data_IF_664312536765
#
_entry.id   IF_664312536765
#
_cell.length_a   1.000
_cell.length_b   1.000
_cell.length_c   1.000
_cell.angle_alpha   90.00
_cell.angle_beta   90.00
_cell.angle_gamma   90.00
#
_symmetry.space_group_name_H-M   'P 1'
#
loop_
_entity.id
_entity.type
_entity.pdbx_description
1 polymer ?
#
# COMPACT_ATOMS: atom_id res chain seq x y z
N UNK A 1 -6.17 38.54 20.54
CA UNK A 1 -6.57 37.60 19.11
C UNK A 1 -6.52 36.19 18.91
N UNK A 2 -7.85 35.66 18.57
CA UNK A 2 -8.16 34.33 18.47
C UNK A 2 -7.72 33.95 17.13
N UNK A 3 -6.73 33.60 17.42
CA UNK A 3 -6.51 32.63 15.75
C UNK A 3 -7.71 31.75 15.47
N UNK A 4 -8.21 32.61 14.33
CA UNK A 4 -8.96 31.62 13.32
C UNK A 4 -8.37 30.45 13.00
N UNK A 5 -8.63 29.46 13.42
CA UNK A 5 -8.16 27.72 13.10
C UNK A 5 -8.94 28.16 11.41
N UNK A 6 -8.58 28.45 10.07
CA UNK A 6 -9.09 28.56 9.22
C UNK A 6 -9.00 26.67 8.89
N UNK A 7 -10.01 25.78 8.78
CA UNK A 7 -10.38 24.77 8.34
C UNK A 7 -9.61 24.50 7.52
N UNK A 8 -8.44 23.07 7.32
CA UNK A 8 -8.54 22.63 6.34
C UNK A 8 -8.88 22.47 4.92
N UNK A 9 -8.51 22.73 3.71
CA UNK A 9 -9.32 22.14 2.85
C UNK A 9 -9.21 20.29 2.28
N UNK A 10 -10.25 19.74 1.90
CA UNK A 10 -9.82 18.50 1.58
C UNK A 10 -8.41 18.02 0.97
N UNK A 11 -7.97 18.69 0.20
CA UNK A 11 -6.65 18.15 -0.40
C UNK A 11 -6.02 18.12 0.70
N UNK A 12 -5.18 19.78 1.40
CA UNK A 12 -4.52 19.39 2.46
C UNK A 12 -4.70 18.08 3.40
N UNK A 13 -6.17 18.03 3.52
CA UNK A 13 -6.00 16.79 4.21
C UNK A 13 -5.45 15.68 3.88
N UNK A 14 -5.75 14.87 2.95
CA UNK A 14 -5.13 14.23 2.34
C UNK A 14 -3.71 13.84 2.04
N UNK A 15 -2.96 14.77 1.74
CA UNK A 15 -1.79 15.14 1.36
C UNK A 15 -1.37 15.06 2.92
N UNK A 16 -1.93 15.62 4.11
CA UNK A 16 -0.96 15.08 5.31
C UNK A 16 -1.19 14.12 5.16
N UNK A 17 -2.54 13.65 5.43
CA UNK A 17 -2.79 12.45 5.85
C UNK A 17 -1.85 10.90 4.87
N UNK A 18 -1.24 10.97 3.77
CA UNK A 18 -0.44 10.35 2.38
C UNK A 18 1.04 10.36 3.42
N UNK A 19 1.30 12.01 3.89
CA UNK A 19 2.54 12.02 4.47
C UNK A 19 2.65 11.37 5.74
N UNK A 20 1.67 10.91 6.63
CA UNK A 20 1.85 10.52 7.43
C UNK A 20 1.70 8.88 7.30
N UNK A 21 1.72 8.05 6.00
CA UNK A 21 1.46 6.89 6.46
C UNK A 21 2.53 6.41 5.38
N UNK A 22 2.95 7.48 4.33
CA UNK A 22 4.33 7.35 3.44
C UNK A 22 5.60 7.74 4.89
N UNK A 23 5.35 7.96 6.14
CA UNK A 23 6.70 7.86 6.52
C UNK A 23 6.17 7.14 8.27
N UNK A 24 5.58 5.84 7.79
CA UNK A 24 5.13 5.08 9.02
C UNK A 24 6.78 4.37 9.37
N UNK A 25 6.98 3.84 10.65
CA UNK A 25 8.01 3.33 10.63
C UNK A 25 7.47 1.72 9.78
N UNK A 26 9.39 0.72 9.82
CA UNK A 26 9.08 -0.26 8.81
C UNK A 26 7.96 -1.39 9.47
N UNK A 27 6.85 -1.71 9.11
CA UNK A 27 5.97 -2.27 9.66
C UNK A 27 5.08 -2.32 10.41
N UNK A 28 5.08 -0.82 10.81
CA UNK A 28 3.67 0.02 11.41
C UNK A 28 2.68 0.79 10.69
N UNK A 29 2.58 0.47 9.44
CA UNK A 29 1.86 1.21 8.38
C UNK A 29 0.28 0.99 8.70
N UNK A 30 -0.20 0.06 9.54
CA UNK A 30 -1.73 -0.61 9.41
C UNK A 30 -2.34 -0.19 11.06
N UNK A 31 -0.69 0.05 11.77
CA UNK A 31 -1.03 0.86 13.13
C UNK A 31 -1.69 2.58 12.92
N UNK A 32 -0.35 3.12 11.81
CA UNK A 32 -0.88 4.40 11.83
C UNK A 32 -2.15 4.43 10.77
N UNK A 33 -2.44 3.73 9.93
CA UNK A 33 -3.60 3.78 9.44
C UNK A 33 -4.59 3.32 9.75
N UNK A 34 -4.85 2.95 11.57
CA UNK A 34 -5.85 2.78 11.81
C UNK A 34 -5.75 3.73 12.62
N UNK A 35 -4.51 4.18 13.18
CA UNK A 35 -5.07 6.09 14.21
C UNK A 35 -5.43 6.84 13.56
N UNK A 36 -4.77 7.44 11.94
CA UNK A 36 -5.18 8.02 11.19
C UNK A 36 -6.56 8.25 10.94
N UNK A 37 -7.10 6.96 10.90
CA UNK A 37 -8.57 6.73 10.31
C UNK A 37 -9.24 7.34 11.70
N UNK A 38 -8.92 7.29 12.62
CA UNK A 38 -9.96 7.74 13.91
C UNK A 38 -10.07 9.13 13.92
N UNK A 39 -8.21 10.19 13.59
CA UNK A 39 -8.40 11.37 13.88
C UNK A 39 -9.11 11.94 12.70
N UNK A 40 -9.15 12.00 11.27
CA UNK A 40 -9.69 12.15 10.61
C UNK A 40 -10.91 12.03 10.47
N UNK A 41 -11.80 11.10 10.80
CA UNK A 41 -13.17 11.01 11.20
C UNK A 41 -13.55 11.40 9.60
N UNK A 42 -13.11 10.72 8.47
CA UNK A 42 -13.44 11.19 7.19
C UNK A 42 -12.93 10.00 6.16
N UNK A 43 -13.60 9.44 5.78
CA UNK A 43 -13.46 7.94 5.42
C UNK A 43 -13.17 8.02 3.94
N UNK A 44 -13.91 9.10 2.95
CA UNK A 44 -13.31 9.51 1.72
C UNK A 44 -11.87 10.18 1.64
N UNK A 45 -11.42 11.10 2.59
CA UNK A 45 -10.05 11.73 2.93
C UNK A 45 -8.92 9.95 3.21
N UNK A 46 -9.52 9.72 3.49
CA UNK A 46 -8.13 8.08 4.56
C UNK A 46 -8.26 7.27 3.03
N UNK A 47 -9.88 6.82 2.57
CA UNK A 47 -8.90 6.30 1.22
C UNK A 47 -8.86 6.55 0.14
N UNK A 48 -8.47 7.85 0.00
CA UNK A 48 -7.81 8.08 -1.24
C UNK A 48 -6.56 8.63 -0.35
N UNK A 49 -6.02 8.89 0.52
CA UNK A 49 -4.76 8.65 1.18
C UNK A 49 -4.02 7.50 0.65
N UNK A 50 -4.79 6.48 1.33
CA UNK A 50 -4.22 4.97 1.68
C UNK A 50 -4.49 4.73 -0.12
N UNK A 51 -5.03 4.83 -0.42
CA UNK A 51 -5.09 4.44 -2.10
C UNK A 51 -3.45 4.59 -2.98
N UNK A 52 -3.15 5.92 -2.86
CA UNK A 52 -1.78 6.36 -3.02
C UNK A 52 -0.95 6.09 -2.21
N UNK A 53 -0.76 5.87 -0.77
CA UNK A 53 0.09 5.76 0.27
C UNK A 53 0.93 4.29 -0.04
N UNK A 54 -0.22 3.70 -0.01
CA UNK A 54 0.19 2.15 0.16
C UNK A 54 1.16 1.46 -0.64
N UNK A 55 0.64 2.02 -1.89
CA UNK A 55 1.83 0.85 -2.91
C UNK A 55 3.08 1.72 -3.08
N UNK A 56 3.12 3.18 -2.67
CA UNK A 56 5.00 3.56 -2.59
C UNK A 56 5.44 2.93 -1.14
N UNK A 57 4.68 3.34 -0.23
CA UNK A 57 5.19 2.70 0.58
C UNK A 57 5.77 1.46 0.85
N UNK A 58 5.11 0.41 0.24
CA UNK A 58 5.31 -0.87 -0.01
C UNK A 58 6.34 -0.87 -0.86
N UNK A 59 6.40 -0.63 -1.65
CA UNK A 59 7.50 -0.73 -3.16
C UNK A 59 8.82 -0.21 -2.12
N UNK A 60 8.57 0.65 -1.99
CA UNK A 60 9.85 1.79 -0.69
C UNK A 60 10.31 1.10 0.57
N UNK A 61 9.66 0.16 0.75
CA UNK A 61 10.43 -0.29 2.47
C UNK A 61 10.22 -2.18 1.71
N UNK A 62 10.12 -2.56 0.71
CA UNK A 62 10.25 -3.79 -0.05
C UNK A 62 9.75 -4.73 0.56
N UNK A 63 8.55 -4.34 1.16
CA UNK A 63 8.10 -5.61 2.05
C UNK A 63 7.55 -6.85 1.12
N UNK A 64 7.79 -8.06 2.27
CA UNK A 64 7.25 -9.80 1.48
C UNK A 64 6.06 -9.79 1.83
N UNK A 65 5.13 -10.64 0.74
CA UNK A 65 4.13 -11.00 0.91
C UNK A 65 4.31 -12.49 0.62
N UNK A 66 3.32 -13.02 1.35
CA UNK A 66 3.33 -14.73 1.16
C UNK A 66 2.20 -14.75 0.59
N UNK A 67 2.53 -15.94 -0.19
CA UNK A 67 1.78 -16.66 -1.61
C UNK A 67 0.68 -17.42 -0.96
N UNK A 68 -0.38 -17.57 -1.54
CA UNK A 68 -1.98 -18.73 -1.09
C UNK A 68 -1.20 -19.82 -0.46
N UNK A 69 -0.88 -20.40 -2.39
CA UNK A 69 -0.33 -21.99 -2.36
C UNK A 69 1.38 -21.83 -0.87
N UNK A 70 1.64 -21.05 -0.27
CA UNK A 70 2.85 -21.02 0.35
C UNK A 70 3.87 -21.46 -0.56
N UNK A 71 3.63 -21.57 -1.39
CA UNK A 71 5.33 -22.04 -2.52
C UNK A 71 6.71 -20.89 -1.46
N UNK A 72 5.73 -19.50 -1.65
CA UNK A 72 7.06 -18.83 -1.05
C UNK A 72 6.59 -17.34 -0.44
N UNK A 73 7.55 -16.68 -0.56
CA UNK A 73 6.95 -14.84 -0.14
C UNK A 73 7.09 -13.67 -1.54
N UNK A 74 6.42 -13.10 -2.25
CA UNK A 74 6.86 -12.23 -3.43
C UNK A 74 7.25 -10.77 -2.70
N UNK A 75 8.55 -10.10 -3.09
CA UNK A 75 8.98 -9.23 -2.86
C UNK A 75 8.38 -8.28 -3.83
N UNK A 76 7.64 -6.70 -3.09
CA UNK A 76 6.87 -5.82 -3.70
C UNK A 76 8.19 -4.48 -4.23
N UNK A 77 8.53 -4.85 -5.14
CA UNK A 77 9.25 -3.96 -5.53
C UNK A 77 8.94 -3.33 -6.88
N UNK A 78 9.71 -2.02 -7.13
CA UNK A 78 9.25 -1.07 -8.82
C UNK A 78 9.93 -2.26 -9.69
N UNK A 79 11.03 -2.93 -9.77
CA UNK A 79 11.48 -4.04 -10.48
C UNK A 79 11.17 -5.58 -10.71
N UNK A 80 9.67 -5.85 -9.57
CA UNK A 80 9.34 -6.60 -10.31
C UNK A 80 7.48 -6.12 -10.31
N UNK A 81 7.51 -5.19 -10.38
CA UNK A 81 6.03 -4.61 -11.04
C UNK A 81 5.66 -5.01 -11.94
N UNK A 82 4.86 -5.47 -12.50
CA UNK A 82 4.55 -6.01 -13.98
C UNK A 82 3.34 -4.66 -14.41
N UNK A 83 2.47 -4.85 -13.66
CA UNK A 83 1.42 -3.17 -13.45
C UNK A 83 1.26 -3.21 -11.76
N UNK A 84 -0.39 -2.18 -12.02
CA UNK A 84 -0.48 -1.59 -10.57
C UNK A 84 -0.48 -2.29 -9.57
N UNK A 85 -1.20 -3.50 -9.49
CA UNK A 85 -1.00 -4.37 -8.33
C UNK A 85 -0.46 -5.45 -8.74
N UNK A 86 0.34 -5.77 -9.69
CA UNK A 86 0.91 -7.12 -10.39
C UNK A 86 2.03 -7.72 -10.23
N UNK A 87 2.84 -8.13 -9.54
CA UNK A 87 3.97 -8.77 -9.10
C UNK A 87 4.94 -9.66 -9.35
N UNK A 88 5.55 -9.99 -9.65
CA UNK A 88 6.28 -11.07 -10.95
C UNK A 88 7.37 -11.94 -9.44
N UNK A 89 7.34 -12.87 -8.74
CA UNK A 89 8.08 -13.48 -8.66
C UNK A 89 9.21 -14.26 -9.62
N UNK A 90 10.02 -13.98 -9.62
CA UNK A 90 11.33 -14.58 -10.61
C UNK A 90 11.65 -16.04 -10.49
N UNK A 91 11.52 -16.19 -9.46
CA UNK A 91 11.93 -17.77 -8.69
C UNK A 91 11.01 -19.31 -9.16
N UNK A 92 9.56 -18.49 -9.12
CA UNK A 92 8.53 -19.40 -9.42
C UNK A 92 7.93 -18.97 -10.74
N UNK A 93 8.13 -18.13 -11.33
CA UNK A 93 7.33 -17.54 -12.39
C UNK A 93 6.37 -16.97 -12.22
N UNK A 94 5.75 -16.88 -11.31
CA UNK A 94 4.23 -16.24 -10.55
C UNK A 94 3.97 -14.97 -10.42
N UNK A 95 3.03 -14.71 -10.80
CA UNK A 95 2.41 -13.12 -10.45
C UNK A 95 1.61 -12.97 -9.33
N UNK A 96 1.66 -12.36 -8.39
CA UNK A 96 0.83 -12.15 -7.54
C UNK A 96 0.24 -10.89 -7.67
N UNK A 97 -1.07 -10.80 -7.51
CA UNK A 97 -2.07 -9.63 -7.49
C UNK A 97 -2.04 -8.63 -5.89
N UNK A 98 -1.57 -7.87 -6.01
CA UNK A 98 -1.92 -7.75 -4.54
C UNK A 98 -3.12 -6.63 -4.17
N UNK A 99 -3.60 -6.83 -3.03
CA UNK A 99 -4.09 -5.94 -2.03
C UNK A 99 -3.15 -4.77 -1.48
N UNK A 100 -2.75 -3.72 -2.09
CA UNK A 100 -1.91 -2.95 -1.21
C UNK A 100 -1.92 -2.39 0.35
N UNK A 101 -3.63 -2.27 0.36
CA UNK A 101 -4.08 -1.50 1.78
C UNK A 101 -3.89 -2.67 2.69
N UNK A 102 -4.29 -3.79 2.51
CA UNK A 102 -4.52 -5.11 3.22
C UNK A 102 -3.12 -5.67 3.58
N UNK A 103 -1.82 -5.30 2.30
CA UNK A 103 -0.86 -6.48 2.46
C UNK A 103 -0.93 -7.42 2.41
N UNK A 104 -1.41 -7.96 1.35
CA UNK A 104 -1.70 -9.70 1.16
C UNK A 104 -1.99 -9.80 -1.07
N UNK A 105 -1.91 -11.11 -0.89
CA UNK A 105 -2.08 -11.87 -2.00
C UNK A 105 -3.38 -11.79 -2.33
N UNK A 106 -4.21 -11.14 -3.47
CA UNK A 106 -5.52 -11.38 -3.61
C UNK A 106 -5.67 -12.62 -4.33
N UNK A 107 -4.58 -12.89 -5.24
CA UNK A 107 -4.66 -14.02 -6.53
C UNK A 107 -3.36 -14.13 -7.05
N UNK A 108 -3.14 -15.51 -7.60
CA UNK A 108 -2.16 -15.32 -8.48
C UNK A 108 -2.42 -16.21 -10.01
N UNK A 109 -1.21 -15.85 -10.52
CA UNK A 109 -1.48 -16.24 -11.63
C UNK A 109 -0.55 -17.06 -12.25
N UNK A 110 -0.30 -18.06 -12.88
CA UNK A 110 0.42 -18.46 -13.69
C UNK A 110 0.81 -18.35 -15.23
N UNK A 111 1.86 -17.70 -15.52
CA UNK A 111 2.29 -17.68 -16.69
C UNK A 111 3.18 -18.81 -17.44
N UNK A 112 1.86 -19.51 -18.35
CA UNK A 112 2.05 -20.15 -19.08
C UNK A 112 3.67 -19.99 -19.79
N UNK A 113 4.54 -20.36 -19.94
CA UNK A 113 5.81 -19.79 -20.53
C UNK A 113 5.26 -20.58 -21.88
N UNK A 114 5.44 -19.57 -22.76
CA UNK A 114 5.86 -19.29 -24.31
C UNK A 114 6.34 -21.04 -24.62
N UNK A 115 6.30 -21.84 -25.63
CA UNK A 115 7.17 -22.66 -25.53
C UNK A 115 7.58 -22.04 -27.31
#
# INVERSE_FOLDING_TARGET
MADEETELSEKQKIDIAKWFLLNSPPGEIQYVAKDLRSVLSDENVYRMAASEAFPLYNKAHMICLQLPDRSGDVLVTSFSEIDKNDYLDPRTAQVAILDHVKQGVQRESLRSSPH
#
